data_IF_765231806991
#
_entry.id   IF_765231806991
#
_cell.length_a   1.000
_cell.length_b   1.000
_cell.length_c   1.000
_cell.angle_alpha   90.00
_cell.angle_beta   90.00
_cell.angle_gamma   90.00
#
_symmetry.space_group_name_H-M   'P 1'
#
loop_
_entity.id
_entity.type
_entity.pdbx_description
1 polymer ?
#
# COMPACT_ATOMS: atom_id res chain seq x y z
N UNK A 1 5.97 -2.77 7.70
CA UNK A 1 6.66 -1.32 8.32
C UNK A 1 6.66 -0.77 9.55
N UNK A 2 5.63 -1.38 10.65
CA UNK A 2 5.96 -0.78 11.92
C UNK A 2 7.62 -1.45 12.74
N UNK A 3 7.67 -3.08 12.35
CA UNK A 3 8.76 -3.08 12.88
C UNK A 3 10.52 -2.59 12.53
N UNK A 4 10.75 -2.29 10.98
CA UNK A 4 11.59 -1.86 10.53
C UNK A 4 11.57 -0.14 11.62
N UNK A 5 10.80 0.61 11.68
CA UNK A 5 10.67 1.38 11.83
C UNK A 5 10.89 1.49 13.93
N UNK A 6 10.48 0.23 14.68
CA UNK A 6 10.68 0.03 15.59
C UNK A 6 12.54 0.07 15.82
N UNK A 7 13.04 -0.68 14.80
CA UNK A 7 14.30 -1.67 14.99
C UNK A 7 15.26 0.14 14.79
N UNK A 8 14.90 0.41 13.93
CA UNK A 8 15.73 1.83 13.56
C UNK A 8 15.62 2.90 15.01
N UNK A 9 14.47 3.28 15.58
CA UNK A 9 14.42 3.86 16.70
C UNK A 9 15.29 2.98 18.29
N UNK A 10 15.30 1.78 18.21
CA UNK A 10 15.95 0.76 19.08
C UNK A 10 17.49 0.88 18.82
N UNK A 11 17.80 1.13 17.46
CA UNK A 11 19.29 1.46 17.04
C UNK A 11 20.13 2.78 17.45
N UNK A 12 18.87 3.95 17.34
CA UNK A 12 18.97 5.17 17.60
C UNK A 12 19.69 5.35 19.29
N UNK A 13 18.51 4.49 20.09
CA UNK A 13 19.02 4.48 21.59
C UNK A 13 19.85 4.01 21.98
N UNK A 14 20.48 2.79 21.31
CA UNK A 14 21.38 1.84 21.77
C UNK A 14 22.69 2.95 21.49
N UNK A 15 22.73 3.67 20.43
CA UNK A 15 23.90 5.09 20.24
C UNK A 15 24.00 5.99 20.75
N UNK A 16 23.03 6.42 21.92
CA UNK A 16 22.37 7.65 22.58
C UNK A 16 23.01 6.66 24.15
N UNK A 17 23.30 5.42 24.30
CA UNK A 17 23.53 4.99 25.21
C UNK A 17 22.14 4.94 26.48
N UNK A 18 21.11 5.16 25.96
CA UNK A 18 19.57 4.89 26.56
C UNK A 18 19.55 3.65 26.92
N UNK A 19 19.12 2.84 27.51
CA UNK A 19 18.12 1.61 28.43
C UNK A 19 17.25 0.83 26.96
N UNK A 20 17.35 -0.79 26.43
CA UNK A 20 16.59 -1.09 26.05
C UNK A 20 15.22 -0.98 26.14
N UNK A 21 14.38 -0.89 25.40
CA UNK A 21 12.49 -0.51 25.87
C UNK A 21 12.06 -1.94 25.73
N UNK A 22 11.09 -1.90 26.66
CA UNK A 22 10.50 -2.62 27.43
C UNK A 22 9.77 -3.39 26.34
N UNK A 23 8.71 -4.34 26.31
CA UNK A 23 8.16 -5.34 25.08
C UNK A 23 6.93 -4.05 24.96
N UNK A 24 6.78 -3.66 26.53
CA UNK A 24 5.06 -2.45 26.49
C UNK A 24 5.47 -1.39 25.68
N UNK A 25 6.56 -0.65 26.00
CA UNK A 25 7.23 0.22 25.62
C UNK A 25 7.05 0.17 23.70
N UNK A 26 7.91 -1.38 23.64
CA UNK A 26 7.73 -1.08 21.67
C UNK A 26 6.71 -1.46 21.35
N UNK A 27 5.54 -1.89 21.82
CA UNK A 27 4.51 -2.31 21.70
C UNK A 27 3.42 -0.89 21.31
N UNK A 28 3.80 -0.19 22.21
CA UNK A 28 3.64 1.38 22.19
C UNK A 28 4.12 1.89 21.05
N UNK A 29 5.03 1.94 20.25
CA UNK A 29 5.98 2.57 19.40
C UNK A 29 5.26 1.82 17.87
N UNK A 30 4.76 0.78 18.35
CA UNK A 30 4.51 -0.18 17.46
C UNK A 30 2.88 0.52 16.60
N UNK A 31 1.83 0.80 17.75
CA UNK A 31 0.64 0.80 18.30
C UNK A 31 0.29 1.63 16.86
N UNK A 32 0.13 3.22 16.65
CA UNK A 32 0.12 3.89 16.37
C UNK A 32 0.81 4.16 14.40
N UNK A 33 1.71 3.00 14.28
CA UNK A 33 2.16 2.88 12.79
C UNK A 33 1.40 2.12 12.19
N UNK A 34 0.73 0.90 13.14
CA UNK A 34 -0.50 -0.12 13.02
C UNK A 34 -2.04 0.22 12.26
N UNK A 35 -1.95 1.26 12.84
CA UNK A 35 -3.36 1.72 12.87
C UNK A 35 -3.93 2.75 11.73
N UNK A 36 -2.26 3.48 11.61
CA UNK A 36 -2.09 4.60 10.73
C UNK A 36 -2.69 3.21 9.44
N UNK A 37 -1.69 2.16 8.97
CA UNK A 37 -1.62 1.76 7.75
C UNK A 37 -2.90 0.51 7.83
N UNK A 38 -3.32 0.36 8.92
CA UNK A 38 -5.03 -0.26 8.79
C UNK A 38 -6.01 0.54 7.97
N UNK A 39 -6.02 1.71 8.83
CA UNK A 39 -6.84 3.08 8.55
C UNK A 39 -6.54 3.28 6.84
N UNK A 40 -5.28 3.53 6.13
CA UNK A 40 -5.06 4.20 4.92
C UNK A 40 -4.85 2.62 4.35
N UNK A 41 -4.77 1.58 4.53
CA UNK A 41 -4.76 0.95 3.41
C UNK A 41 -6.16 0.13 3.20
N UNK A 42 -7.30 0.23 3.99
CA UNK A 42 -8.66 0.33 3.95
C UNK A 42 -9.31 0.52 1.94
N UNK A 43 -9.38 -0.29 1.34
CA UNK A 43 -10.08 -0.14 0.16
C UNK A 43 -11.26 1.38 -0.04
N UNK A 44 -11.85 1.42 1.69
CA UNK A 44 -12.10 2.90 1.39
C UNK A 44 -11.48 3.93 1.63
N UNK A 45 -10.45 4.17 2.23
CA UNK A 45 -9.50 4.93 2.32
C UNK A 45 -8.64 5.43 0.98
N UNK A 46 -8.65 4.41 -0.19
CA UNK A 46 -7.84 4.29 -1.86
C UNK A 46 -8.97 5.20 -2.23
N UNK A 47 -10.32 4.80 -1.97
CA UNK A 47 -11.40 5.01 -3.44
C UNK A 47 -11.79 6.17 -3.32
N UNK A 48 -12.00 7.04 -1.84
CA UNK A 48 -12.31 8.30 -1.41
C UNK A 48 -11.08 9.19 -2.16
N UNK A 49 -9.51 8.78 -2.34
CA UNK A 49 -9.06 9.68 -2.81
C UNK A 49 -8.62 9.06 -5.00
N UNK A 50 -9.28 8.37 -5.41
CA UNK A 50 -9.33 8.27 -6.58
C UNK A 50 -7.85 7.06 -7.27
N UNK A 51 -7.37 6.90 -6.00
CA UNK A 51 -6.47 5.86 -6.21
C UNK A 51 -6.78 4.44 -7.09
N UNK A 52 -8.13 4.03 -7.04
CA UNK A 52 -9.04 3.37 -8.31
C UNK A 52 -10.04 3.99 -8.48
N UNK A 53 -10.97 3.23 -9.54
CA UNK A 53 -11.58 3.76 -10.39
C UNK A 53 -13.07 3.09 -9.40
N UNK A 54 -13.30 2.87 -8.45
CA UNK A 54 -14.31 2.25 -7.64
C UNK A 54 -13.86 0.58 -7.03
N UNK A 55 -14.31 0.53 -5.74
CA UNK A 55 -14.79 -0.64 -4.97
C UNK A 55 -15.90 -1.65 -6.17
N UNK A 56 -15.69 -2.63 -6.63
CA UNK A 56 -16.66 -3.79 -6.65
C UNK A 56 -16.59 -5.05 -6.23
N UNK A 57 -17.89 -5.49 -6.23
CA UNK A 57 -18.33 -7.00 -5.07
C UNK A 57 -17.34 -8.08 -6.41
N UNK A 58 -16.57 -8.85 -5.47
CA UNK A 58 -16.02 -9.61 -6.62
C UNK A 58 -16.16 -10.65 -7.55
N UNK A 59 -17.92 -10.80 -7.18
CA UNK A 59 -18.55 -11.71 -8.24
C UNK A 59 -18.78 -11.01 -9.65
N UNK A 60 -18.61 -9.82 -9.27
CA UNK A 60 -18.87 -8.65 -11.03
C UNK A 60 -17.51 -8.44 -11.32
N UNK A 61 -16.33 -9.00 -10.83
CA UNK A 61 -14.90 -8.94 -12.02
C UNK A 61 -15.55 -9.25 -13.40
N UNK A 62 -16.00 -10.18 -13.72
CA UNK A 62 -16.06 -10.50 -14.98
C UNK A 62 -16.67 -9.04 -15.73
N UNK A 63 -17.54 -9.26 -15.22
CA UNK A 63 -18.63 -8.00 -15.66
C UNK A 63 -18.31 -6.66 -16.42
N UNK A 64 -17.58 -5.96 -14.85
CA UNK A 64 -16.92 -4.89 -15.01
C UNK A 64 -15.94 -5.11 -16.22
N UNK A 65 -14.88 -5.91 -16.36
CA UNK A 65 -13.68 -6.34 -17.19
C UNK A 65 -14.37 -5.98 -18.52
N UNK A 66 -15.22 -7.12 -18.78
CA UNK A 66 -16.65 -6.86 -20.37
C UNK A 66 -16.79 -5.50 -20.37
N UNK A 67 -17.07 -5.04 -19.84
CA UNK A 67 -17.29 -3.86 -20.22
C UNK A 67 -16.57 -2.86 -20.45
N UNK A 68 -15.30 -2.94 -18.76
CA UNK A 68 -14.21 -2.03 -19.95
C UNK A 68 -13.66 -2.28 -21.05
N UNK A 69 -13.62 -3.81 -21.37
CA UNK A 69 -12.72 -3.69 -22.73
C UNK A 69 -13.83 -3.95 -24.03
N UNK A 70 -14.79 -4.12 -23.63
CA UNK A 70 -15.93 -3.74 -24.86
C UNK A 70 -15.70 -2.31 -24.98
N UNK A 71 -15.87 -1.29 -23.91
CA UNK A 71 -15.20 0.27 -24.41
C UNK A 71 -13.66 0.52 -25.00
N UNK A 72 -12.89 0.11 -24.03
CA UNK A 72 -11.38 0.33 -24.51
C UNK A 72 -11.27 0.40 -26.49
N UNK A 73 -12.07 -1.01 -26.91
CA UNK A 73 -11.94 -1.07 -28.63
C UNK A 73 -12.71 0.04 -29.04
N UNK A 74 -13.07 1.21 -28.73
CA UNK A 74 -13.37 1.90 -29.13
C UNK A 74 -12.66 3.20 -29.60
N UNK A 75 -10.74 2.84 -29.86
CA UNK A 75 -10.11 3.02 -30.25
C UNK A 75 -8.95 2.34 -30.53
N UNK A 76 -8.40 2.57 -31.47
CA UNK A 76 -7.63 1.48 -32.33
C UNK A 76 -6.22 0.89 -31.45
N UNK A 77 -5.74 -0.39 -31.17
CA UNK A 77 -4.74 -0.51 -30.31
C UNK A 77 -3.08 0.18 -31.28
N UNK A 78 -2.67 0.88 -30.49
CA UNK A 78 -1.37 1.15 -31.21
C UNK A 78 -0.21 0.12 -30.96
N UNK A 79 0.84 0.12 -31.87
CA UNK A 79 2.31 -0.44 -32.16
C UNK A 79 2.73 -0.16 -30.30
N UNK A 80 3.54 -1.11 -29.75
CA UNK A 80 4.01 -0.98 -28.63
C UNK A 80 5.52 -0.70 -28.96
N UNK A 81 5.78 0.27 -28.00
CA UNK A 81 7.17 0.30 -28.15
C UNK A 81 7.98 0.61 -26.40
N UNK A 82 9.07 -0.11 -26.74
CA UNK A 82 9.58 -0.60 -25.75
C UNK A 82 11.45 1.04 -25.19
N UNK A 83 10.80 0.51 -23.67
CA UNK A 83 12.27 1.43 -23.11
C UNK A 83 13.52 0.61 -23.34
N UNK A 84 14.41 0.91 -22.53
CA UNK A 84 15.86 0.31 -22.61
C UNK A 84 15.68 -0.96 -21.32
N UNK A 85 15.93 -1.80 -21.44
CA UNK A 85 15.92 -2.92 -20.64
C UNK A 85 17.35 -2.48 -19.75
N UNK A 86 17.47 -2.98 -18.68
CA UNK A 86 18.64 -3.13 -17.61
C UNK A 86 19.14 -4.28 -17.36
N UNK A 87 19.89 -4.45 -18.32
CA UNK A 87 20.95 -5.97 -18.28
C UNK A 87 21.47 -6.15 -16.76
#
# INVERSE_FOLDING_TARGET
AANVLLQVKMEQMKKKGLPEMSPEEQAEVKRPILEKYETEGSPYYATARLWDDGIIDPLDTRTALGLAIAASLNQPIPDYKMGIFRM
#
